data_IF_043577138446
#
_entry.id   IF_043577138446
#
_cell.length_a   1.000
_cell.length_b   1.000
_cell.length_c   1.000
_cell.angle_alpha   90.00
_cell.angle_beta   90.00
_cell.angle_gamma   90.00
#
_symmetry.space_group_name_H-M   'P 1'
#
loop_
_entity.id
_entity.type
_entity.pdbx_description
1 polymer ?
#
# COMPACT_ATOMS: atom_id res chain seq x y z
N UNK A 1 0.91 14.30 37.46
CA UNK A 1 1.12 15.55 35.98
C UNK A 1 -0.06 15.11 35.22
N UNK A 2 -0.75 16.15 34.97
CA UNK A 2 -1.93 15.80 33.77
C UNK A 2 -0.87 16.38 32.80
N UNK A 3 -1.09 15.70 31.21
CA UNK A 3 -0.41 15.50 30.39
C UNK A 3 -1.44 16.47 29.94
N UNK A 4 -1.00 17.68 29.30
CA UNK A 4 -1.96 18.65 28.65
C UNK A 4 -2.34 18.48 26.93
N UNK A 5 -2.58 17.84 26.26
CA UNK A 5 -2.66 17.66 24.85
C UNK A 5 -3.15 19.30 24.54
N UNK A 6 -2.03 19.17 23.20
CA UNK A 6 -2.34 20.67 22.09
C UNK A 6 -2.81 20.19 20.74
N UNK A 7 -4.23 20.44 20.73
CA UNK A 7 -5.27 19.95 19.51
C UNK A 7 -5.21 21.01 18.86
N UNK A 8 -5.58 21.20 18.11
CA UNK A 8 -6.17 22.26 16.85
C UNK A 8 -7.20 21.69 16.01
N UNK A 9 -8.67 22.36 16.36
CA UNK A 9 -9.61 21.93 15.91
C UNK A 9 -10.21 22.82 15.02
N UNK A 10 -10.20 22.37 13.60
CA UNK A 10 -10.93 23.30 12.50
C UNK A 10 -12.19 22.30 12.25
N UNK A 11 -13.38 23.15 13.07
CA UNK A 11 -14.93 22.43 12.99
C UNK A 11 -15.55 23.87 12.56
N UNK A 12 -16.55 23.05 11.36
CA UNK A 12 -18.01 24.18 11.05
C UNK A 12 -18.21 24.59 9.36
N UNK A 13 -18.94 25.24 9.34
CA UNK A 13 -18.71 26.29 7.51
C UNK A 13 -19.74 27.20 7.89
N UNK A 14 -19.38 28.19 7.00
CA UNK A 14 -19.83 29.32 6.91
C UNK A 14 -19.59 30.87 7.48
N UNK A 15 -18.11 31.14 6.94
CA UNK A 15 -17.97 33.12 7.44
C UNK A 15 -18.67 33.36 6.27
N UNK A 16 -19.15 34.16 6.45
CA UNK A 16 -20.39 35.13 4.98
C UNK A 16 -19.24 36.16 4.28
N UNK A 17 -18.16 35.85 4.86
CA UNK A 17 -16.36 37.09 3.99
C UNK A 17 -16.34 35.98 2.91
N UNK A 18 -16.31 36.40 1.97
CA UNK A 18 -16.09 35.52 0.44
C UNK A 18 -14.40 35.11 0.65
N UNK A 19 -14.64 33.55 -0.08
CA UNK A 19 -13.19 32.99 -0.09
C UNK A 19 -13.45 31.84 0.25
N UNK A 20 -12.50 30.45 -0.25
CA UNK A 20 -12.58 28.94 0.30
C UNK A 20 -12.38 28.71 1.75
N UNK A 21 -13.10 27.83 2.31
CA UNK A 21 -12.48 27.07 3.48
C UNK A 21 -10.85 26.85 3.08
N UNK A 22 -10.05 26.44 2.84
CA UNK A 22 -8.67 26.39 2.67
C UNK A 22 -7.62 27.51 2.79
N UNK A 23 -8.27 29.09 1.73
CA UNK A 23 -7.67 30.52 1.99
C UNK A 23 -8.19 30.55 3.20
N UNK A 24 -9.30 30.79 3.85
CA UNK A 24 -9.41 31.15 5.58
C UNK A 24 -8.59 30.31 6.20
N UNK A 25 -8.32 29.13 6.49
CA UNK A 25 -7.16 27.95 7.20
C UNK A 25 -5.91 28.76 7.04
N UNK A 26 -5.27 28.55 5.60
CA UNK A 26 -4.06 29.24 5.32
C UNK A 26 -3.67 30.58 6.37
N UNK A 27 -4.90 31.88 6.22
CA UNK A 27 -4.58 32.56 6.62
C UNK A 27 -4.24 32.72 8.09
N UNK A 28 -5.31 31.70 8.73
CA UNK A 28 -5.40 31.43 10.34
C UNK A 28 -3.92 30.87 10.96
N UNK A 29 -3.64 29.80 9.57
CA UNK A 29 -2.30 29.32 10.27
C UNK A 29 -1.22 30.35 10.15
N UNK A 30 -1.00 31.10 8.92
CA UNK A 30 -0.07 32.00 8.40
C UNK A 30 -0.49 33.18 9.58
N UNK A 31 -1.03 33.66 10.11
CA UNK A 31 -1.70 34.12 11.69
C UNK A 31 -0.84 33.57 13.06
N UNK A 32 -1.34 32.37 12.83
CA UNK A 32 -1.39 31.82 14.20
C UNK A 32 0.76 31.42 14.14
N UNK A 33 1.36 30.97 13.19
CA UNK A 33 2.66 30.79 13.14
C UNK A 33 3.31 32.50 13.77
N UNK A 34 2.68 33.15 13.02
CA UNK A 34 3.39 34.72 13.46
C UNK A 34 3.39 34.92 14.65
N UNK A 35 2.20 35.07 15.87
CA UNK A 35 1.99 35.30 17.03
C UNK A 35 2.10 34.34 18.23
N UNK A 36 2.22 33.11 17.85
CA UNK A 36 2.54 31.99 18.45
C UNK A 36 4.17 32.12 19.03
N UNK A 37 4.48 32.13 19.96
CA UNK A 37 5.95 31.61 20.40
C UNK A 37 6.18 30.26 19.83
N UNK A 38 7.41 30.00 18.94
CA UNK A 38 8.20 28.75 18.82
C UNK A 38 7.75 27.25 19.56
N UNK A 39 8.32 27.83 20.76
CA UNK A 39 7.85 26.89 21.90
C UNK A 39 6.93 26.31 22.02
N UNK A 40 5.46 26.99 21.55
CA UNK A 40 4.01 26.72 21.86
C UNK A 40 3.69 26.22 20.31
N UNK A 41 4.03 26.51 19.01
CA UNK A 41 3.95 25.54 17.83
C UNK A 41 3.91 24.41 17.55
N UNK A 42 4.27 23.55 18.50
CA UNK A 42 3.57 21.80 18.48
C UNK A 42 2.55 21.18 19.15
N UNK A 43 1.88 20.98 18.38
CA UNK A 43 0.88 20.76 18.50
C UNK A 43 0.77 18.85 18.40
N UNK A 44 -0.34 17.94 19.70
CA UNK A 44 -0.10 16.75 19.14
C UNK A 44 -1.24 16.60 17.87
N UNK A 45 -2.22 17.07 18.16
CA UNK A 45 -3.05 16.88 16.60
C UNK A 45 -3.77 18.11 16.12
N UNK A 46 -4.18 17.57 14.86
CA UNK A 46 -5.30 18.65 14.26
C UNK A 46 -6.37 18.13 13.27
N UNK A 47 -7.19 18.14 13.60
CA UNK A 47 -8.48 17.82 13.36
C UNK A 47 -9.33 18.77 12.16
N UNK A 48 -9.64 18.26 10.57
CA UNK A 48 -10.31 19.01 9.86
C UNK A 48 -11.06 18.44 8.70
N UNK A 49 -12.75 19.25 9.86
CA UNK A 49 -13.81 18.93 9.37
C UNK A 49 -14.60 20.00 9.10
N UNK A 50 -14.55 20.68 7.62
CA UNK A 50 -14.70 21.98 7.32
C UNK A 50 -16.01 21.24 6.27
N UNK A 51 -17.62 22.51 6.10
CA UNK A 51 -17.72 22.72 4.96
C UNK A 51 -17.43 23.85 4.13
N UNK A 52 -17.38 22.97 2.54
CA UNK A 52 -16.93 23.50 1.55
C UNK A 52 -14.92 23.65 1.63
N UNK A 53 -14.82 22.53 2.54
CA UNK A 53 -13.02 22.32 2.36
C UNK A 53 -12.75 21.45 1.33
N UNK A 54 -12.28 21.82 -0.07
CA UNK A 54 -12.18 21.02 -1.14
C UNK A 54 -11.15 20.46 -1.20
N UNK A 55 -10.02 21.31 -0.55
CA UNK A 55 -8.59 21.20 -1.16
C UNK A 55 -8.01 21.46 -0.24
N UNK A 56 -6.94 20.95 -0.24
CA UNK A 56 -5.74 21.22 0.37
C UNK A 56 -4.40 22.09 0.11
N UNK A 57 -4.43 23.38 -0.02
CA UNK A 57 -3.43 23.92 -0.93
C UNK A 57 -1.65 23.35 -0.75
N UNK A 58 -0.88 24.50 -1.56
CA UNK A 58 0.11 24.14 -1.10
C UNK A 58 0.88 24.98 0.20
N UNK A 59 1.44 24.54 1.41
CA UNK A 59 2.22 25.06 2.44
C UNK A 59 1.12 25.36 3.12
N UNK A 60 -0.02 24.71 3.20
CA UNK A 60 -1.41 25.03 4.41
C UNK A 60 -0.69 25.15 5.85
N UNK A 61 0.03 24.10 6.26
CA UNK A 61 0.94 24.26 7.23
C UNK A 61 1.99 24.78 7.72
N UNK A 62 2.47 25.69 6.58
CA UNK A 62 3.69 26.47 6.97
C UNK A 62 3.86 26.74 8.34
N UNK A 63 4.94 26.89 9.39
CA UNK A 63 5.04 26.76 10.47
C UNK A 63 4.16 26.37 11.32
N UNK A 64 3.19 25.64 11.43
CA UNK A 64 2.88 24.75 12.36
C UNK A 64 3.47 23.17 12.17
N UNK A 65 3.60 23.01 13.36
CA UNK A 65 4.13 20.95 13.24
C UNK A 65 3.25 20.64 14.55
N UNK A 66 2.73 19.08 13.88
CA UNK A 66 1.80 18.51 14.73
C UNK A 66 2.22 17.03 14.36
N UNK A 67 1.83 15.81 15.15
CA UNK A 67 2.42 14.48 15.58
C UNK A 67 0.86 13.96 14.31
N UNK A 68 -0.14 14.21 14.56
CA UNK A 68 -1.54 13.04 14.03
C UNK A 68 -1.98 14.56 13.51
N UNK A 69 -2.84 14.09 12.23
CA UNK A 69 -3.83 14.58 11.70
C UNK A 69 -5.02 13.73 11.18
N UNK A 70 -5.90 14.63 11.54
CA UNK A 70 -7.60 13.79 10.85
C UNK A 70 -8.49 14.56 10.10
N UNK A 71 -8.30 14.22 8.79
CA UNK A 71 -8.94 14.62 7.66
C UNK A 71 -10.32 14.11 7.50
N UNK A 72 -11.46 14.72 7.19
CA UNK A 72 -12.77 14.32 7.05
C UNK A 72 -13.56 15.33 6.05
N UNK A 73 -15.03 14.81 5.53
CA UNK A 73 -15.55 16.13 4.72
C UNK A 73 -15.48 15.58 3.46
N UNK A 74 -16.65 14.85 3.14
CA UNK A 74 -16.70 14.16 1.47
C UNK A 74 -17.27 15.62 0.52
N UNK A 75 -16.57 16.96 0.83
CA UNK A 75 -16.18 17.48 -0.39
C UNK A 75 -14.81 17.35 -0.36
N UNK A 76 -13.68 17.21 0.71
CA UNK A 76 -12.33 16.94 0.16
C UNK A 76 -12.13 16.65 -1.01
N UNK A 77 -11.68 16.36 -2.01
CA UNK A 77 -11.40 16.38 -3.32
C UNK A 77 -9.81 15.85 -4.05
N UNK A 78 -9.16 16.74 -3.11
CA UNK A 78 -7.41 16.92 -3.72
C UNK A 78 -6.56 17.52 -2.32
N UNK A 79 -5.59 16.76 -2.38
CA UNK A 79 -3.93 17.36 -1.43
C UNK A 79 -3.22 17.94 -2.31
N UNK A 80 -2.56 18.96 -2.30
CA UNK A 80 -1.49 19.33 -3.07
C UNK A 80 -0.42 18.74 -2.45
N UNK A 81 0.75 18.15 -3.71
CA UNK A 81 2.15 17.37 -3.38
C UNK A 81 3.28 18.11 -2.66
N UNK A 82 2.49 19.36 -2.29
CA UNK A 82 3.59 20.42 -1.34
C UNK A 82 2.53 20.74 0.13
N UNK A 83 1.30 20.02 0.35
CA UNK A 83 0.69 20.81 1.33
C UNK A 83 1.63 20.59 2.87
N UNK A 84 2.19 19.88 2.79
CA UNK A 84 2.78 19.75 4.10
C UNK A 84 4.00 20.32 4.37
N UNK A 85 4.81 20.82 3.40
CA UNK A 85 5.99 21.75 3.47
C UNK A 85 6.17 22.02 4.49
N UNK A 86 7.36 22.24 5.43
CA UNK A 86 7.90 22.51 6.75
C UNK A 86 7.35 21.76 7.86
N UNK A 87 6.20 20.82 7.38
CA UNK A 87 5.92 20.03 8.93
C UNK A 87 6.28 18.32 8.70
N UNK A 88 6.83 18.36 8.15
CA UNK A 88 6.18 16.40 7.19
C UNK A 88 7.32 15.64 7.91
N UNK A 89 8.56 15.86 8.77
CA UNK A 89 9.20 15.32 9.66
C UNK A 89 8.06 15.45 11.21
N UNK A 90 7.52 16.32 10.82
CA UNK A 90 6.44 16.02 13.06
C UNK A 90 5.59 14.83 12.31
N UNK A 91 4.60 14.92 11.23
CA UNK A 91 3.82 13.93 11.10
C UNK A 91 4.04 12.75 11.39
N UNK A 92 3.15 12.05 12.16
CA UNK A 92 3.42 10.32 12.72
C UNK A 92 2.35 9.59 12.06
N UNK A 93 1.63 10.25 12.18
CA UNK A 93 0.23 9.23 12.07
C UNK A 93 -1.01 10.22 11.26
N UNK A 94 -1.20 9.55 9.67
CA UNK A 94 -2.36 10.83 9.26
C UNK A 94 -3.96 9.40 9.01
N UNK A 95 -5.20 10.27 9.23
CA UNK A 95 -5.88 9.62 9.01
C UNK A 95 -7.00 9.99 8.53
N UNK A 96 -7.96 10.05 7.20
CA UNK A 96 -8.38 10.42 6.29
C UNK A 96 -9.66 9.51 6.32
N UNK A 97 -10.51 9.93 6.76
CA UNK A 97 -11.76 9.21 6.23
C UNK A 97 -13.33 10.13 6.03
N UNK A 98 -13.92 9.58 5.05
CA UNK A 98 -15.24 9.80 4.22
C UNK A 98 -14.77 11.08 3.27
N UNK A 99 -13.86 10.71 2.57
CA UNK A 99 -13.88 12.41 1.76
C UNK A 99 -13.75 11.31 -0.02
N UNK A 100 -13.96 12.85 -0.98
CA UNK A 100 -13.80 11.94 -1.85
C UNK A 100 -12.54 11.94 -2.81
N UNK A 101 -11.38 12.21 -2.05
CA UNK A 101 -10.07 12.32 -2.49
C UNK A 101 -9.39 11.46 -3.59
N UNK A 102 -9.45 12.29 -4.51
CA UNK A 102 -8.77 11.27 -5.77
C UNK A 102 -7.11 11.97 -5.39
N UNK A 103 -6.67 10.93 -6.28
CA UNK A 103 -5.03 11.37 -6.69
C UNK A 103 -4.84 11.21 -8.53
N UNK A 104 -4.14 12.19 -8.66
CA UNK A 104 -3.18 12.49 -10.45
C UNK A 104 -2.22 12.31 -9.99
N UNK A 105 -1.41 11.53 -10.52
CA UNK A 105 0.20 11.39 -10.57
C UNK A 105 1.13 12.08 -11.22
N UNK A 106 2.04 12.62 -10.93
CA UNK A 106 2.88 14.18 -11.74
C UNK A 106 2.13 15.20 -12.16
N UNK A 107 1.22 15.17 -10.98
CA UNK A 107 0.48 16.91 -10.99
C UNK A 107 0.46 17.61 -9.50
N UNK A 108 0.15 18.82 -9.69
CA UNK A 108 -0.29 19.01 -8.14
C UNK A 108 -1.14 18.42 -7.33
N UNK A 109 -2.18 17.44 -8.10
CA UNK A 109 -3.17 16.95 -7.18
C UNK A 109 -2.46 15.27 -6.91
N UNK A 110 -0.70 14.95 -7.05
CA UNK A 110 -0.50 13.57 -6.82
C UNK A 110 -0.17 13.68 -5.07
N UNK A 111 -1.25 13.03 -4.45
CA UNK A 111 -1.66 12.82 -3.27
C UNK A 111 -0.71 11.91 -2.68
N UNK A 112 0.18 11.06 -3.66
CA UNK A 112 1.29 10.23 -3.08
C UNK A 112 2.47 11.24 -3.20
N UNK A 113 3.04 12.04 -3.75
CA UNK A 113 4.13 12.72 -3.75
C UNK A 113 3.81 13.80 -2.56
N UNK A 114 2.68 13.98 -1.67
CA UNK A 114 2.57 14.78 -0.45
C UNK A 114 3.31 13.73 0.61
N UNK A 115 3.16 12.24 0.43
CA UNK A 115 3.08 11.11 1.34
C UNK A 115 4.59 10.24 0.87
N UNK A 116 5.30 11.07 0.24
CA UNK A 116 6.79 11.08 0.00
C UNK A 116 7.28 11.21 0.77
N UNK A 117 7.14 12.81 1.26
CA UNK A 117 7.68 13.52 2.02
C UNK A 117 7.95 13.51 3.57
N UNK A 118 6.64 12.42 3.92
CA UNK A 118 6.48 12.13 5.44
C UNK A 118 7.17 11.53 5.84
N UNK A 119 8.70 11.35 5.91
CA UNK A 119 9.52 10.51 6.35
C UNK A 119 8.95 10.29 8.14
N UNK A 120 8.47 10.60 8.75
CA UNK A 120 8.80 10.15 10.01
C UNK A 120 6.90 9.55 10.12
N UNK A 121 6.61 9.19 8.71
CA UNK A 121 4.77 8.61 9.09
C UNK A 121 4.84 7.11 9.60
N UNK A 122 4.45 7.08 10.76
CA UNK A 122 4.24 5.56 10.46
C UNK A 122 2.93 4.88 10.83
N UNK A 123 1.83 5.70 10.67
CA UNK A 123 0.18 5.02 10.51
C UNK A 123 -0.23 5.80 9.24
N UNK A 124 -0.80 5.25 8.04
CA UNK A 124 -1.78 5.69 6.85
C UNK A 124 -2.94 5.21 6.78
N UNK A 125 -3.86 5.55 7.18
CA UNK A 125 -5.63 5.18 7.41
C UNK A 125 -6.08 5.93 6.25
N UNK A 126 -6.76 5.20 5.35
CA UNK A 126 -7.62 6.18 4.65
C UNK A 126 -9.00 5.38 4.30
N UNK A 127 -10.12 5.57 5.21
CA UNK A 127 -11.45 4.78 4.99
C UNK A 127 -12.44 5.73 3.92
N UNK A 128 -12.69 5.19 3.12
CA UNK A 128 -14.12 5.74 2.06
C UNK A 128 -13.71 6.83 1.63
N UNK A 129 -12.91 6.88 0.58
CA UNK A 129 -12.00 7.92 -0.59
C UNK A 129 -12.52 7.15 -2.25
N UNK A 130 -11.88 8.03 -3.14
CA UNK A 130 -12.01 8.17 -4.18
C UNK A 130 -10.37 7.82 -5.02
N UNK A 131 -9.76 7.29 -4.28
CA UNK A 131 -8.48 6.79 -5.00
C UNK A 131 -8.81 5.29 -5.91
N UNK A 132 -8.08 5.73 -7.15
CA UNK A 132 -8.73 4.79 -8.07
C UNK A 132 -7.02 3.91 -8.41
N UNK A 133 -6.16 4.36 -8.13
CA UNK A 133 -4.70 3.51 -8.00
C UNK A 133 -4.09 3.62 -6.64
N UNK A 134 -3.02 2.56 -6.66
CA UNK A 134 -1.48 2.82 -6.09
C UNK A 134 -0.51 2.85 -7.26
N UNK A 135 -0.24 4.29 -7.47
CA UNK A 135 0.69 3.99 -8.55
C UNK A 135 2.26 3.36 -8.62
N UNK A 136 3.28 3.23 -9.38
CA UNK A 136 4.54 2.89 -9.02
C UNK A 136 5.17 3.84 -7.78
N UNK A 137 6.24 2.86 -7.30
CA UNK A 137 6.93 3.83 -6.04
C UNK A 137 6.29 4.82 -5.36
N UNK A 138 4.72 4.55 -4.92
CA UNK A 138 3.66 5.33 -4.00
C UNK A 138 4.34 6.11 -3.05
N UNK A 139 4.95 5.49 -2.23
CA UNK A 139 5.99 5.60 -1.43
C UNK A 139 7.71 6.07 -1.21
N UNK A 140 7.89 6.03 -2.20
CA UNK A 140 9.38 5.98 -2.31
C UNK A 140 9.66 7.03 -1.64
N UNK A 141 11.37 6.35 -0.97
CA UNK A 141 12.06 7.91 -0.61
C UNK A 141 12.37 9.12 -1.56
N UNK A 142 12.15 9.99 -2.15
CA UNK A 142 12.54 11.39 -2.46
C UNK A 142 13.86 11.44 -2.21
N UNK A 143 14.84 11.24 -3.11
CA UNK A 143 16.33 11.21 -3.13
C UNK A 143 16.51 12.91 -2.65
N UNK A 144 16.49 12.96 -1.24
CA UNK A 144 17.15 14.43 -0.91
C UNK A 144 18.25 14.36 -1.19
N UNK A 145 18.66 15.19 -1.85
CA UNK A 145 20.08 15.58 -2.00
C UNK A 145 21.14 15.23 -1.25
N UNK A 146 22.36 14.64 -1.89
CA UNK A 146 23.20 14.87 -1.37
C UNK A 146 23.96 15.41 -0.07
N UNK A 147 24.26 14.44 1.33
CA UNK A 147 25.16 14.85 1.80
C UNK A 147 25.03 13.61 3.27
N UNK A 148 25.46 13.12 3.37
CA UNK A 148 25.73 12.30 4.82
C UNK A 148 24.81 11.28 4.74
N UNK A 149 25.68 9.85 5.10
CA UNK A 149 25.01 8.43 5.21
C UNK A 149 24.22 8.29 6.49
N UNK A 150 23.05 8.95 6.57
CA UNK A 150 21.99 8.55 7.20
C UNK A 150 21.14 7.95 6.20
N UNK A 151 21.28 6.62 5.79
CA UNK A 151 19.90 6.64 5.22
C UNK A 151 18.50 6.90 5.64
N UNK A 152 17.84 7.70 5.17
CA UNK A 152 16.42 7.72 5.73
C UNK A 152 15.85 7.01 5.24
N UNK A 153 15.32 6.55 6.40
CA UNK A 153 14.06 5.21 5.98
C UNK A 153 12.96 5.77 6.55
N UNK A 154 12.05 5.06 5.62
CA UNK A 154 10.02 5.14 5.95
C UNK A 154 9.98 5.13 7.38
N UNK A 155 9.35 5.11 8.34
CA UNK A 155 8.63 4.84 9.27
C UNK A 155 7.39 4.42 9.50
N UNK A 156 6.75 4.03 7.97
CA UNK A 156 5.60 2.99 7.99
C UNK A 156 5.41 1.86 8.34
N UNK A 157 4.66 1.46 9.74
CA UNK A 157 4.46 0.30 9.85
C UNK A 157 2.96 -0.08 9.73
N UNK A 158 2.16 0.42 9.21
CA UNK A 158 0.43 -0.06 9.04
C UNK A 158 0.09 1.25 7.72
N UNK A 159 -0.47 0.39 6.78
CA UNK A 159 -1.56 1.34 5.50
C UNK A 159 -2.96 0.26 5.31
N UNK A 160 -3.81 1.31 6.24
CA UNK A 160 -4.96 1.11 5.46
C UNK A 160 -5.70 1.50 4.44
N UNK A 161 -6.16 0.81 3.47
CA UNK A 161 -6.45 1.95 2.19
C UNK A 161 -7.31 1.29 1.74
N UNK A 162 -9.34 1.71 2.64
CA UNK A 162 -9.91 0.42 2.35
C UNK A 162 -11.50 1.50 2.04
N UNK A 163 -12.23 0.72 2.42
CA UNK A 163 -13.58 1.19 1.23
C UNK A 163 -13.29 2.42 0.47
N UNK A 164 -13.06 1.86 -0.17
CA UNK A 164 -12.01 2.68 -1.63
C UNK A 164 -12.81 2.31 -2.96
N UNK A 165 -12.37 2.96 -3.89
CA UNK A 165 -12.31 2.69 -5.45
C UNK A 165 -11.19 2.07 -5.88
N UNK A 166 -9.66 1.46 -5.12
CA UNK A 166 -9.34 1.29 -6.06
C UNK A 166 -9.50 0.45 -7.23
N UNK A 167 -8.07 0.44 -8.25
CA UNK A 167 -8.06 -1.04 -8.94
C UNK A 167 -7.42 -1.79 -9.53
N UNK A 168 -6.25 -1.17 -9.66
CA UNK A 168 -4.72 -1.07 -9.53
C UNK A 168 -4.06 -0.90 -8.65
N UNK A 169 -2.66 -1.91 -8.41
CA UNK A 169 -1.19 -1.40 -7.46
C UNK A 169 -0.73 -1.68 -8.86
N UNK A 170 0.18 -0.87 -8.33
CA UNK A 170 1.70 -0.09 -9.12
C UNK A 170 2.87 -1.06 -9.13
N UNK A 171 3.83 -1.20 -9.97
CA UNK A 171 5.26 -2.11 -9.51
C UNK A 171 6.01 -1.45 -8.67
N UNK A 172 6.70 -1.90 -7.52
CA UNK A 172 7.13 -1.02 -6.43
C UNK A 172 6.56 -0.58 -5.69
N UNK A 173 5.08 -0.44 -5.58
CA UNK A 173 4.32 0.98 -5.06
C UNK A 173 4.92 0.66 -3.74
N UNK A 174 5.40 0.08 -2.80
CA UNK A 174 6.00 0.10 -1.05
C UNK A 174 7.39 -0.26 -0.85
N UNK A 175 7.91 0.04 -2.18
CA UNK A 175 9.48 -0.72 -2.27
C UNK A 175 10.80 -0.52 -1.40
N UNK A 176 10.65 0.75 -0.62
CA UNK A 176 10.95 1.80 0.16
C UNK A 176 10.22 1.36 1.58
N UNK A 177 9.52 0.50 2.02
CA UNK A 177 8.65 0.52 3.27
C UNK A 177 9.02 -0.92 4.21
N UNK A 178 10.50 -0.40 4.24
CA UNK A 178 11.16 -2.01 4.98
C UNK A 178 10.70 -2.35 6.52
N UNK A 179 9.67 -1.52 7.01
CA UNK A 179 9.34 -1.49 8.49
C UNK A 179 8.01 -1.80 8.61
N UNK A 180 6.80 -1.66 7.02
CA UNK A 180 5.29 -1.86 7.35
C UNK A 180 5.06 -3.57 7.88
N UNK A 181 4.54 -3.23 8.73
CA UNK A 181 3.46 -4.79 9.04
C UNK A 181 2.85 -4.82 8.36
N UNK A 182 1.86 -4.24 8.23
CA UNK A 182 0.51 -4.40 8.08
C UNK A 182 -0.33 -3.62 6.64
N UNK A 183 -0.52 -3.91 5.69
CA UNK A 183 -0.86 -3.68 4.25
C UNK A 183 -2.34 -3.85 4.62
N UNK A 184 -3.84 -3.49 4.45
CA UNK A 184 -4.81 -3.50 3.90
C UNK A 184 -5.37 -2.80 3.17
N UNK A 185 -5.55 -3.62 2.04
CA UNK A 185 -6.40 -2.89 0.90
C UNK A 185 -7.93 -3.48 0.14
N UNK A 186 -8.28 -4.18 1.54
CA UNK A 186 -9.62 -4.35 1.97
C UNK A 186 -10.99 -3.85 1.10
N UNK A 187 -11.94 -4.09 0.60
CA UNK A 187 -13.23 -3.27 0.45
C UNK A 187 -12.55 -2.32 -0.46
N UNK A 188 -12.01 -2.62 -1.86
CA UNK A 188 -11.76 -2.12 -2.70
C UNK A 188 -12.23 -2.34 -3.96
N UNK A 189 -12.26 -1.91 -5.22
CA UNK A 189 -11.96 -2.87 -6.76
C UNK A 189 -10.88 -3.39 -7.65
N UNK A 190 -9.60 -4.08 -6.47
CA UNK A 190 -8.55 -4.50 -7.27
C UNK A 190 -8.97 -5.59 -7.96
N UNK A 191 -8.60 -5.30 -9.67
CA UNK A 191 -8.98 -6.38 -10.66
C UNK A 191 -7.12 -6.36 -11.40
N UNK A 192 -6.03 -5.67 -11.07
CA UNK A 192 -5.00 -5.45 -11.52
C UNK A 192 -3.98 -5.72 -10.05
N UNK A 193 -2.77 -6.66 -10.18
CA UNK A 193 -2.13 -6.31 -9.66
C UNK A 193 -0.47 -6.35 -10.09
N UNK A 194 0.24 -5.04 -10.43
CA UNK A 194 1.58 -5.58 -11.38
C UNK A 194 2.58 -6.58 -10.74
N UNK A 195 3.23 -6.61 -11.78
CA UNK A 195 4.45 -6.99 -11.00
C UNK A 195 5.74 -6.94 -10.37
N UNK A 196 5.82 -7.07 -9.20
CA UNK A 196 6.90 -6.93 -8.23
C UNK A 196 5.99 -5.59 -7.54
N UNK A 197 4.44 -5.69 -7.34
CA UNK A 197 3.99 -4.55 -6.45
C UNK A 197 4.27 -4.58 -5.30
N UNK A 198 5.22 -5.61 -4.73
CA UNK A 198 5.02 -6.04 -3.12
C UNK A 198 6.77 -6.30 -2.69
N UNK A 199 7.24 -5.59 -3.96
CA UNK A 199 9.03 -5.82 -3.48
C UNK A 199 9.54 -4.93 -2.87
N UNK A 200 10.35 -5.21 -1.64
CA UNK A 200 11.03 -4.67 -0.78
C UNK A 200 12.13 -4.49 -1.01
N UNK A 201 12.92 -3.32 -1.24
CA UNK A 201 14.62 -3.23 -1.13
C UNK A 201 15.84 -3.64 -0.56
N UNK A 202 15.24 -3.97 0.60
CA UNK A 202 15.66 -3.97 2.23
C UNK A 202 15.20 -5.43 2.69
N UNK A 203 15.57 -6.43 3.07
CA UNK A 203 15.55 -7.43 3.78
C UNK A 203 15.33 -7.41 5.15
N UNK A 204 14.01 -8.00 5.46
CA UNK A 204 13.30 -7.70 6.90
C UNK A 204 12.79 -9.14 7.45
N UNK A 205 13.42 -9.73 8.60
CA UNK A 205 12.82 -10.95 9.45
C UNK A 205 10.80 -10.27 9.96
N UNK A 206 10.79 -9.27 9.94
CA UNK A 206 9.29 -8.78 10.37
C UNK A 206 8.47 -9.36 9.20
N UNK A 207 7.38 -10.24 9.54
CA UNK A 207 6.16 -10.66 8.75
C UNK A 207 5.53 -9.44 8.45
N UNK A 208 5.04 -9.37 6.89
CA UNK A 208 3.76 -8.36 6.23
C UNK A 208 2.83 -9.12 6.62
N UNK A 209 1.90 -8.62 6.79
CA UNK A 209 0.34 -9.20 6.55
C UNK A 209 -0.61 -8.29 5.41
N UNK A 210 -0.96 -8.61 4.15
CA UNK A 210 -1.17 -8.20 3.71
C UNK A 210 -2.98 -8.69 3.11
N UNK A 211 -3.92 -7.52 3.55
CA UNK A 211 -5.19 -8.31 3.24
C UNK A 211 -5.69 -7.83 2.01
N UNK A 212 -6.18 -8.67 0.98
CA UNK A 212 -6.52 -8.23 0.08
C UNK A 212 -8.20 -8.75 -0.27
N UNK A 213 -9.23 -9.15 0.86
CA UNK A 213 -10.11 -9.31 1.05
C UNK A 213 -11.32 -8.38 0.07
N UNK A 214 -12.51 -9.16 -0.35
CA UNK A 214 -13.41 -8.26 -0.54
C UNK A 214 -12.56 -7.23 -1.79
N UNK A 215 -12.22 -7.70 -2.73
CA UNK A 215 -11.58 -6.81 -4.06
C UNK A 215 -12.50 -7.55 -5.58
N UNK A 216 -12.03 -7.22 -6.46
CA UNK A 216 -12.11 -7.48 -7.85
C UNK A 216 -11.62 -8.90 -8.02
N UNK A 217 -11.12 -8.98 -7.46
CA UNK A 217 -9.88 -10.30 -7.77
C UNK A 217 -10.39 -11.70 -8.49
N UNK A 218 -9.90 -12.01 -9.60
CA UNK A 218 -9.70 -12.86 -10.42
C UNK A 218 -8.93 -13.91 -10.75
N UNK A 219 -8.37 -14.84 -11.39
CA UNK A 219 -7.19 -15.55 -11.63
C UNK A 219 -6.26 -14.85 -12.74
N UNK A 220 -7.02 -13.94 -13.40
CA UNK A 220 -6.15 -13.26 -14.49
C UNK A 220 -5.56 -11.79 -13.90
N UNK A 221 -6.12 -11.56 -12.63
CA UNK A 221 -6.10 -9.75 -12.12
C UNK A 221 -4.14 -9.90 -11.23
N UNK A 222 -3.57 -11.01 -11.67
CA UNK A 222 -2.33 -10.99 -11.42
C UNK A 222 -0.66 -11.06 -12.69
N UNK A 223 -0.02 -10.07 -12.28
CA UNK A 223 0.63 -9.55 -13.23
C UNK A 223 1.81 -10.97 -13.00
N UNK A 224 2.47 -11.40 -13.49
CA UNK A 224 3.95 -12.22 -13.54
C UNK A 224 4.71 -12.12 -12.55
N UNK A 225 5.02 -12.87 -11.26
CA UNK A 225 5.57 -12.39 -10.27
C UNK A 225 5.01 -10.94 -9.72
N UNK A 226 3.85 -11.22 -9.73
CA UNK A 226 3.25 -9.79 -8.96
C UNK A 226 3.54 -9.72 -7.55
N UNK A 227 3.81 -11.00 -6.59
CA UNK A 227 4.10 -11.05 -4.99
C UNK A 227 5.41 -11.58 -5.24
N UNK A 228 6.40 -11.55 -6.08
CA UNK A 228 7.94 -11.95 -5.48
C UNK A 228 9.01 -10.44 -5.17
N UNK A 229 10.18 -11.10 -4.69
CA UNK A 229 10.99 -9.57 -3.99
C UNK A 229 10.22 -9.01 -2.71
N UNK A 230 9.73 -9.64 -2.10
CA UNK A 230 9.44 -9.27 -0.78
C UNK A 230 10.17 -9.01 0.12
N UNK A 231 11.70 -9.96 0.30
CA UNK A 231 12.61 -10.00 0.76
C UNK A 231 12.28 -10.35 2.11
N UNK A 232 11.08 -10.78 2.56
CA UNK A 232 10.58 -11.15 4.05
C UNK A 232 9.42 -12.03 3.93
N UNK A 233 8.90 -12.77 5.35
CA UNK A 233 7.90 -13.02 5.33
C UNK A 233 6.58 -12.67 5.25
N UNK A 234 5.48 -13.04 4.15
CA UNK A 234 4.34 -12.22 3.15
C UNK A 234 3.15 -13.15 3.91
N UNK A 235 1.95 -12.80 4.44
CA UNK A 235 1.18 -13.28 4.87
C UNK A 235 -0.24 -12.95 4.10
N UNK A 236 -0.97 -13.37 2.77
CA UNK A 236 -1.77 -12.63 1.76
C UNK A 236 -3.05 -13.31 2.20
N UNK A 237 -3.97 -12.56 3.21
CA UNK A 237 -5.64 -13.11 3.23
C UNK A 237 -6.39 -12.31 2.34
N UNK A 238 -7.02 -12.92 1.54
CA UNK A 238 -7.78 -13.41 0.16
C UNK A 238 -9.24 -13.72 0.71
N UNK A 239 -9.73 -13.90 1.79
CA UNK A 239 -10.94 -14.43 1.94
C UNK A 239 -11.27 -14.40 3.66
N UNK A 240 -10.61 -13.10 4.54
CA UNK A 240 -10.75 -13.24 5.67
C UNK A 240 -12.29 -13.18 6.63
N UNK A 241 -12.45 -11.73 5.93
CA UNK A 241 -13.51 -11.20 6.43
C UNK A 241 -14.27 -10.43 5.27
N UNK A 242 -14.28 -11.22 3.96
CA UNK A 242 -14.39 -10.69 3.02
C UNK A 242 -14.51 -11.44 1.46
N UNK A 243 -14.83 -11.75 0.71
CA UNK A 243 -14.55 -12.74 -0.39
C UNK A 243 -14.57 -12.10 -2.03
N UNK A 244 -13.15 -12.60 -2.55
CA UNK A 244 -13.13 -12.62 -3.87
C UNK A 244 -13.87 -13.30 -4.68
N UNK A 245 -15.18 -12.90 -4.65
CA UNK A 245 -15.98 -13.45 -5.38
C UNK A 245 -15.43 -14.10 -6.72
N UNK A 246 -14.97 -13.68 -7.82
CA UNK A 246 -14.75 -13.70 -8.77
C UNK A 246 -13.10 -14.80 -8.81
N UNK A 247 -12.34 -15.06 -7.89
CA UNK A 247 -11.16 -15.65 -7.84
C UNK A 247 -11.77 -17.38 -7.79
N UNK A 248 -11.76 -17.91 -8.72
CA UNK A 248 -12.34 -19.03 -8.84
C UNK A 248 -11.24 -20.37 -8.77
N UNK A 249 -9.50 -19.61 -9.04
CA UNK A 249 -8.62 -20.63 -8.41
C UNK A 249 -7.45 -19.34 -8.28
N UNK A 250 -6.39 -20.48 -7.91
CA UNK A 250 -5.04 -19.89 -7.19
C UNK A 250 -4.26 -20.25 -8.62
N UNK A 251 -3.75 -19.59 -9.16
CA UNK A 251 -2.51 -19.56 -10.53
C UNK A 251 -1.72 -19.88 -9.91
N UNK A 252 -1.08 -21.06 -10.83
CA UNK A 252 0.20 -21.99 -9.93
C UNK A 252 1.56 -20.91 -10.27
N UNK A 253 1.50 -20.72 -11.54
CA UNK A 253 2.56 -19.49 -12.16
C UNK A 253 2.93 -18.18 -11.17
N UNK A 254 1.32 -17.55 -10.37
CA UNK A 254 2.11 -16.34 -9.55
C UNK A 254 2.01 -17.20 -7.86
N UNK A 255 1.62 -18.07 -7.26
CA UNK A 255 1.54 -18.52 -6.02
C UNK A 255 2.30 -19.46 -5.56
N UNK A 256 3.01 -20.60 -6.22
CA UNK A 256 4.04 -21.28 -6.03
C UNK A 256 5.19 -21.03 -6.26
N UNK A 257 5.69 -19.42 -6.79
CA UNK A 257 7.08 -18.65 -6.76
C UNK A 257 6.73 -17.95 -5.45
N UNK A 258 5.65 -17.40 -5.16
CA UNK A 258 5.46 -16.82 -3.93
C UNK A 258 5.63 -17.70 -2.75
N UNK A 259 5.46 -18.36 -2.65
CA UNK A 259 5.31 -19.90 -1.68
C UNK A 259 6.57 -20.28 -1.65
N UNK A 260 7.06 -20.59 -2.60
CA UNK A 260 8.74 -20.77 -2.64
C UNK A 260 9.77 -19.88 -2.29
N UNK A 261 9.56 -18.86 -2.43
CA UNK A 261 11.06 -17.24 -1.89
C UNK A 261 10.78 -17.61 -0.84
N UNK A 262 10.12 -17.76 0.36
CA UNK A 262 10.34 -18.07 1.16
C UNK A 262 9.48 -18.82 2.09
N UNK A 263 9.98 -19.60 3.11
CA UNK A 263 8.95 -21.08 3.88
C UNK A 263 8.00 -20.58 4.60
N UNK A 264 7.67 -19.54 4.85
CA UNK A 264 6.59 -18.73 6.15
C UNK A 264 5.99 -18.03 5.15
N UNK A 265 5.79 -18.11 4.23
CA UNK A 265 4.43 -17.13 3.03
C UNK A 265 3.43 -18.26 3.37
N UNK A 266 2.29 -17.57 3.72
CA UNK A 266 1.09 -18.03 3.36
C UNK A 266 -0.17 -17.55 3.01
N UNK A 267 -1.19 -18.52 2.26
CA UNK A 267 -1.95 -17.77 1.96
C UNK A 267 -3.16 -18.19 2.50
N UNK A 268 -4.32 -17.19 3.07
CA UNK A 268 -5.31 -17.43 3.57
C UNK A 268 -6.82 -17.53 2.44
N UNK A 269 -7.10 -18.08 2.13
CA UNK A 269 -8.66 -18.33 1.21
C UNK A 269 -9.84 -17.64 1.71
N UNK A 270 -9.81 -17.93 3.25
CA UNK A 270 -11.31 -17.76 3.92
C UNK A 270 -12.35 -19.19 4.29
N UNK A 271 -12.54 -19.15 5.33
CA UNK A 271 -13.02 -20.70 5.31
C UNK A 271 -14.40 -20.42 4.49
N UNK A 272 -15.05 -19.23 4.40
CA UNK A 272 -16.34 -19.29 3.98
C UNK A 272 -16.51 -18.22 2.89
N UNK A 273 -15.67 -18.31 2.19
CA UNK A 273 -15.45 -17.84 1.20
C UNK A 273 -15.41 -19.08 -0.28
N UNK A 274 -16.68 -19.44 -0.65
CA UNK A 274 -17.01 -20.90 -1.48
C UNK A 274 -17.14 -20.73 -3.06
N UNK A 275 -16.09 -19.82 -3.44
CA UNK A 275 -15.96 -19.94 -5.40
C UNK A 275 -15.07 -20.24 -5.60
N UNK A 276 -14.02 -21.16 -4.95
CA UNK A 276 -12.78 -21.92 -5.69
C UNK A 276 -13.46 -23.19 -6.15
N UNK A 277 -13.24 -23.79 -7.27
CA UNK A 277 -13.34 -24.43 -7.66
C UNK A 277 -12.47 -25.77 -7.87
N UNK A 278 -12.69 -26.85 -7.61
CA UNK A 278 -11.77 -28.42 -7.74
C UNK A 278 -11.67 -29.11 -9.17
N UNK A 279 -9.96 -28.72 -9.28
CA UNK A 279 -9.93 -29.28 -10.84
C UNK A 279 -8.45 -29.10 -10.88
N UNK A 280 -7.47 -29.99 -11.67
CA UNK A 280 -6.08 -30.57 -11.97
C UNK A 280 -5.40 -29.03 -11.86
N UNK A 281 -5.90 -28.06 -12.29
CA UNK A 281 -5.00 -26.28 -11.99
C UNK A 281 -4.75 -26.24 -11.10
N UNK A 282 -5.63 -26.97 -9.69
CA UNK A 282 -4.91 -26.54 -8.16
C UNK A 282 -4.67 -27.66 -7.77
N UNK A 283 -4.37 -28.55 -8.43
CA UNK A 283 -3.19 -30.12 -8.16
C UNK A 283 -1.80 -29.81 -7.37
N UNK A 284 -1.60 -28.36 -7.70
CA UNK A 284 -0.10 -28.33 -7.33
C UNK A 284 -0.03 -28.15 -5.79
N UNK A 285 -1.37 -27.20 -5.20
CA UNK A 285 -1.48 -27.28 -3.85
C UNK A 285 -1.41 -29.02 -2.99
N UNK A 286 -1.85 -29.89 -3.42
CA UNK A 286 -1.59 -31.25 -3.18
C UNK A 286 -0.37 -31.45 -2.36
N UNK A 287 1.04 -31.13 -3.01
CA UNK A 287 2.03 -30.97 -2.52
C UNK A 287 2.33 -30.47 -0.95
N UNK A 288 2.98 -31.66 -0.27
CA UNK A 288 3.07 -31.70 1.42
C UNK A 288 3.61 -30.08 1.43
N UNK A 289 4.74 -30.04 0.33
CA UNK A 289 5.28 -28.46 0.50
C UNK A 289 4.51 -27.19 0.70
N UNK A 290 2.79 -27.10 -0.01
CA UNK A 290 2.12 -26.24 -0.08
C UNK A 290 0.41 -26.14 0.52
N UNK A 291 0.24 -27.39 1.20
CA UNK A 291 -0.71 -27.90 1.57
C UNK A 291 -1.28 -27.31 2.94
N UNK A 292 -0.18 -27.28 3.95
CA UNK A 292 -0.29 -26.30 5.32
C UNK A 292 0.19 -24.94 4.79
N UNK A 293 0.43 -24.34 4.22
CA UNK A 293 0.49 -22.94 3.38
C UNK A 293 -0.68 -22.21 3.26
N UNK A 294 -1.13 -22.85 2.02
CA UNK A 294 -2.93 -22.22 1.58
C UNK A 294 -3.67 -22.44 2.79
N UNK A 295 -4.52 -21.88 3.60
CA UNK A 295 -5.14 -21.85 4.88
C UNK A 295 -6.40 -21.78 4.27
N UNK A 296 -7.14 -22.77 5.09
CA UNK A 296 -8.81 -22.96 4.90
C UNK A 296 -9.00 -22.85 3.57
N UNK A 297 -8.39 -23.94 2.84
CA UNK A 297 -8.49 -24.10 1.50
C UNK A 297 -9.81 -25.76 1.30
N UNK A 298 -10.96 -25.06 0.69
CA UNK A 298 -11.58 -25.67 0.44
C UNK A 298 -12.29 -25.64 -1.40
N UNK A 299 -13.16 -26.65 -1.68
CA UNK A 299 -13.23 -25.63 -3.43
C UNK A 299 -14.43 -26.53 -3.74
N UNK A 300 -15.01 -26.70 -5.01
CA UNK A 300 -16.78 -26.73 -4.80
C UNK A 300 -16.27 -28.06 -6.25
N UNK A 301 -16.67 -29.29 -5.83
CA UNK A 301 -16.34 -29.95 -6.82
C UNK A 301 -17.93 -29.57 -8.34
N UNK A 302 -17.70 -30.43 -9.45
CA UNK A 302 -18.97 -30.62 -10.25
C UNK A 302 -20.24 -30.49 -9.80
N UNK A 303 -20.63 -31.02 -8.56
CA UNK A 303 -22.11 -31.05 -8.35
C UNK A 303 -22.13 -29.94 -7.24
N UNK A 304 -21.43 -29.03 -7.11
CA UNK A 304 -21.35 -27.73 -6.23
C UNK A 304 -21.44 -27.51 -5.02
N UNK A 305 -20.82 -28.94 -4.59
CA UNK A 305 -20.52 -29.53 -2.48
C UNK A 305 -19.34 -28.64 -2.70
N UNK A 306 -19.08 -28.09 -1.59
CA UNK A 306 -17.85 -27.52 -0.56
C UNK A 306 -17.13 -28.60 -0.19
N UNK A 307 -16.07 -29.20 -0.69
CA UNK A 307 -15.31 -30.44 -0.21
C UNK A 307 -13.76 -30.41 -0.03
N UNK A 308 -13.13 -30.93 0.89
CA UNK A 308 -11.76 -30.89 0.72
C UNK A 308 -10.86 -31.35 -0.22
N UNK A 309 -9.91 -30.63 -1.28
CA UNK A 309 -9.30 -30.87 -1.88
C UNK A 309 -8.46 -32.21 -2.39
N UNK A 310 -8.10 -32.34 -1.36
CA UNK A 310 -7.56 -33.88 -0.87
C UNK A 310 -8.05 -35.11 -1.01
N UNK A 311 -9.67 -35.11 -1.12
CA UNK A 311 -10.52 -35.91 -0.90
C UNK A 311 -10.92 -35.90 -2.51
N UNK A 312 -11.04 -34.48 -2.88
CA UNK A 312 -11.51 -34.69 -4.16
C UNK A 312 -11.14 -35.40 -5.74
N UNK A 313 -9.44 -35.17 -5.40
CA UNK A 313 -7.84 -35.25 -6.26
C UNK A 313 -7.95 -36.58 -5.73
N UNK A 314 -8.71 -37.67 -5.28
CA UNK A 314 -8.24 -38.90 -4.66
C UNK A 314 -9.20 -39.80 -6.03
N UNK A 315 -9.70 -39.48 -6.66
CA UNK A 315 -10.55 -39.78 -7.34
C UNK A 315 -10.45 -39.72 -8.70
N UNK A 316 -9.86 -38.54 -9.00
CA UNK A 316 -10.12 -38.17 -10.23
C UNK A 316 -8.49 -38.42 -11.00
N UNK A 317 -7.74 -39.06 -11.94
CA UNK A 317 -6.75 -38.83 -12.78
C UNK A 317 -6.06 -37.47 -13.03
N UNK A 318 -6.06 -36.78 -12.12
CA UNK A 318 -5.06 -35.93 -12.38
C UNK A 318 -3.48 -36.30 -13.22
N UNK A 319 -3.14 -36.09 -14.27
CA UNK A 319 -2.04 -36.48 -14.68
C UNK A 319 -0.86 -34.86 -14.77
N UNK A 320 -0.66 -34.48 -13.17
CA UNK A 320 0.07 -33.11 -12.98
C UNK A 320 1.33 -33.68 -13.22
N UNK A 321 1.76 -32.93 -14.34
CA UNK A 321 3.12 -32.89 -14.67
C UNK A 321 3.52 -31.80 -14.40
N UNK A 322 4.54 -31.71 -13.71
CA UNK A 322 5.22 -30.40 -13.32
C UNK A 322 5.67 -29.58 -14.71
N UNK A 323 5.18 -27.85 -14.65
CA UNK A 323 5.62 -27.56 -16.05
C UNK A 323 7.39 -27.34 -15.65
N UNK A 324 8.15 -28.11 -16.61
CA UNK A 324 9.72 -27.77 -16.51
C UNK A 324 10.02 -26.74 -16.71
N UNK A 325 9.76 -25.28 -16.23
CA UNK A 325 10.40 -24.03 -16.50
C UNK A 325 11.09 -23.52 -15.40
N UNK A 326 12.24 -24.44 -14.69
CA UNK A 326 13.74 -23.51 -13.92
C UNK A 326 13.88 -22.21 -15.19
N UNK A 327 13.51 -21.12 -14.79
CA UNK A 327 13.69 -20.17 -15.25
C UNK A 327 15.41 -20.04 -14.84
N UNK A 328 16.03 -19.98 -15.35
CA UNK A 328 17.67 -19.57 -14.93
C UNK A 328 17.69 -18.20 -14.84
N UNK A 329 18.12 -17.54 -14.01
CA UNK A 329 17.91 -16.12 -14.11
C UNK A 329 19.45 -16.39 -14.55
N UNK A 330 19.44 -15.92 -15.81
CA UNK A 330 20.64 -14.97 -16.60
C UNK A 330 21.45 -13.70 -16.33
N UNK A 331 22.11 -13.82 -15.14
CA UNK A 331 23.17 -12.71 -14.39
C UNK A 331 23.76 -11.80 -15.44
N UNK A 332 22.90 -11.06 -16.65
CA UNK A 332 23.88 -10.40 -17.41
C UNK A 332 24.86 -9.59 -16.31
N UNK A 333 26.19 -9.91 -16.29
CA UNK A 333 27.00 -9.11 -15.94
C UNK A 333 27.57 -7.96 -17.17
N UNK A 334 26.74 -7.08 -17.42
CA UNK A 334 27.25 -6.02 -18.31
C UNK A 334 27.93 -5.12 -17.32
N UNK A 335 29.27 -5.14 -17.01
CA UNK A 335 30.77 -4.52 -16.76
C UNK A 335 31.29 -3.44 -17.72
N UNK A 336 30.28 -2.43 -17.63
CA UNK A 336 31.16 -1.01 -18.46
C UNK A 336 32.64 -1.37 -17.79
N UNK A 337 34.03 -1.74 -19.03
CA UNK A 337 35.18 -1.37 -18.54
C UNK A 337 35.54 -0.33 -20.13
N UNK A 338 34.73 0.90 -20.16
CA UNK A 338 35.95 1.87 -21.21
C UNK A 338 37.31 2.24 -20.71
N UNK A 339 38.41 1.60 -21.29
CA UNK A 339 39.69 2.06 -21.23
C UNK A 339 40.38 2.29 -22.75
N UNK A 340 40.02 3.29 -23.07
CA UNK A 340 41.30 3.93 -24.22
C UNK A 340 41.85 5.19 -23.26
N UNK A 341 43.04 5.03 -23.08
CA UNK A 341 44.40 5.78 -23.15
C UNK A 341 45.35 5.58 -24.01
N UNK A 342 45.33 5.83 -24.97
CA UNK A 342 46.59 6.13 -26.18
C UNK A 342 48.55 6.45 -25.00
N UNK A 343 49.29 5.97 -25.52
CA UNK A 343 50.22 6.15 -25.66
C UNK A 343 51.61 5.18 -26.32
N UNK A 344 51.92 6.01 -27.33
CA UNK A 344 52.85 4.96 -28.59
C UNK A 344 54.00 4.61 -28.19
N UNK A 345 54.50 3.65 -29.02
CA UNK A 345 55.93 3.46 -29.22
C UNK A 345 55.44 2.82 -30.57
N UNK A 346 55.81 2.99 -32.17
CA UNK A 346 56.88 3.49 -32.20
C UNK A 346 56.02 4.63 -33.69
#
# INVERSE_FOLDING_TARGET
MTIIRREILCRGGGSSTGGSASEQLKKTFEFYSKWIPSSMQRFDSIYINLRNFTTIEADLFKGLKFANILLSGGELTFIHRDAFVGTEQHIYTMFIYGTNLSSKVNTDQDFFASIRKLVNLQKLIIFQNKLIEIPHNAFALESLAQNNETQTKKQLTEIQITEGSIVSIGTDAFADLMHLEQLSLNKNRINLIRSYAFRIHHKSNATLILDLTDNDLSPISFETNAFLGANRPLKIHLGLNGCNHKLDRLPEEIFRPFLDENPSNTIDVGRNCLNLKCGCQMAWMLSERYRLRVKNFRCYDSQNHSVYFSDYIRDDSCQYTRPNKFFSIAVSNNSTQSTDKAKNFE
#
